data_IF_448900516145
#
_entry.id   IF_448900516145
#
_cell.length_a   1.000
_cell.length_b   1.000
_cell.length_c   1.000
_cell.angle_alpha   90.00
_cell.angle_beta   90.00
_cell.angle_gamma   90.00
#
_symmetry.space_group_name_H-M   'P 1'
#
loop_
_entity.id
_entity.type
_entity.pdbx_description
1 polymer ?
#
# COMPACT_ATOMS: atom_id res chain seq x y z
N UNK A 1 29.53 -22.62 5.34
CA UNK A 1 28.68 -22.06 5.73
C UNK A 1 28.15 -21.40 4.85
N UNK A 2 26.69 -21.57 4.80
CA UNK A 2 26.16 -21.91 2.90
C UNK A 2 25.19 -20.11 3.68
N UNK A 3 25.79 -19.02 3.21
CA UNK A 3 24.77 -17.43 3.42
C UNK A 3 23.95 -17.76 2.90
N UNK A 4 22.23 -17.47 3.67
CA UNK A 4 21.17 -18.09 3.39
C UNK A 4 21.03 -16.73 2.78
N UNK A 5 20.73 -16.80 1.15
CA UNK A 5 20.17 -16.04 0.14
C UNK A 5 19.42 -15.46 0.74
N UNK A 6 19.37 -14.13 0.37
CA UNK A 6 17.94 -13.04 1.14
C UNK A 6 17.04 -13.79 -0.04
N UNK A 7 15.55 -12.63 -0.04
CA UNK A 7 14.96 -12.37 -0.63
C UNK A 7 15.43 -11.76 -2.21
N UNK A 8 16.22 -10.51 -1.81
CA UNK A 8 16.62 -9.18 -2.72
C UNK A 8 17.42 -10.35 -3.47
N UNK A 9 18.35 -11.23 -3.07
CA UNK A 9 19.18 -11.96 -4.05
C UNK A 9 18.51 -12.76 -4.82
N UNK A 10 17.24 -13.73 -4.22
CA UNK A 10 16.14 -14.30 -5.73
C UNK A 10 15.73 -13.36 -6.30
N UNK A 11 15.06 -12.19 -5.63
CA UNK A 11 14.61 -11.06 -6.95
C UNK A 11 15.60 -10.36 -8.03
N UNK A 12 16.39 -10.54 -7.67
CA UNK A 12 17.52 -10.06 -8.54
C UNK A 12 17.59 -11.16 -9.71
N UNK A 13 17.62 -12.46 -9.37
CA UNK A 13 17.41 -13.27 -10.58
C UNK A 13 16.51 -13.53 -11.67
N UNK A 14 15.75 -13.31 -10.81
CA UNK A 14 14.37 -13.07 -11.73
C UNK A 14 14.05 -11.49 -12.44
N UNK A 15 13.88 -10.46 -11.67
CA UNK A 15 13.94 -9.54 -12.42
C UNK A 15 15.13 -8.45 -12.47
N UNK A 16 15.21 -7.39 -12.95
CA UNK A 16 15.98 -6.21 -13.00
C UNK A 16 16.28 -5.26 -11.84
N UNK A 17 16.24 -6.00 -10.59
CA UNK A 17 16.16 -4.99 -9.53
C UNK A 17 17.45 -4.30 -8.70
N UNK A 18 17.71 -3.40 -8.01
CA UNK A 18 19.32 -3.36 -7.46
C UNK A 18 18.45 -2.45 -6.26
N UNK A 19 19.57 -2.37 -5.26
CA UNK A 19 19.20 -1.85 -4.10
C UNK A 19 20.24 -0.35 -3.84
N UNK A 20 19.66 0.62 -3.85
CA UNK A 20 20.47 1.57 -3.44
C UNK A 20 19.88 3.01 -2.65
N UNK A 21 21.13 3.36 -2.25
CA UNK A 21 20.32 4.47 -1.27
C UNK A 21 19.84 5.82 -1.23
N UNK A 22 18.84 6.19 -1.48
CA UNK A 22 17.39 6.82 -2.10
C UNK A 22 17.72 8.24 -0.99
N UNK A 23 18.44 9.49 -1.06
CA UNK A 23 18.41 10.82 -0.23
C UNK A 23 17.79 11.84 -0.62
N UNK A 24 16.81 12.00 0.03
CA UNK A 24 15.20 12.97 -0.23
C UNK A 24 15.56 13.97 0.38
N UNK A 25 16.09 15.16 -0.39
CA UNK A 25 16.31 16.79 -0.09
C UNK A 25 15.38 17.55 0.31
N UNK A 26 15.65 18.58 1.02
CA UNK A 26 13.91 19.05 1.29
C UNK A 26 13.88 20.35 0.06
N UNK A 27 14.90 20.34 -0.77
CA UNK A 27 14.43 20.71 -2.22
C UNK A 27 14.06 19.49 -3.29
N UNK A 28 13.79 18.67 -3.33
CA UNK A 28 13.76 17.60 -3.86
C UNK A 28 12.27 17.22 -4.74
N UNK A 29 12.11 17.56 -5.38
CA UNK A 29 10.50 17.29 -6.72
C UNK A 29 10.52 15.98 -6.04
N UNK A 30 9.43 15.60 -5.04
CA UNK A 30 9.50 14.16 -4.79
C UNK A 30 8.19 14.20 -3.83
N UNK A 31 7.29 13.27 -4.21
CA UNK A 31 5.96 12.74 -4.19
C UNK A 31 5.44 11.30 -3.45
N UNK A 32 4.70 10.99 -2.62
CA UNK A 32 4.33 10.12 -2.60
C UNK A 32 3.44 9.90 -3.00
N UNK A 33 3.07 8.20 -3.81
CA UNK A 33 1.97 7.46 -4.00
C UNK A 33 1.84 6.65 -3.32
N UNK A 34 0.60 6.39 -3.06
CA UNK A 34 -0.22 5.04 -2.53
C UNK A 34 -0.89 4.41 -3.07
N UNK A 35 -0.65 2.99 -3.36
CA UNK A 35 -1.22 1.85 -4.22
C UNK A 35 -2.05 0.99 -3.53
N UNK A 36 -3.46 1.31 -3.51
CA UNK A 36 -4.34 0.19 -3.10
C UNK A 36 -4.18 -0.18 -1.42
N UNK A 37 -3.75 0.35 -0.74
CA UNK A 37 -3.98 -0.34 0.53
C UNK A 37 -5.14 0.72 1.42
N UNK A 38 -6.16 -0.38 1.18
CA UNK A 38 -7.54 -0.40 1.12
C UNK A 38 -8.21 -1.25 2.11
N UNK A 39 -9.50 -1.32 2.79
CA UNK A 39 -9.32 -2.66 3.42
C UNK A 39 -9.88 -3.73 3.11
N UNK A 40 -10.43 -3.81 1.49
CA UNK A 40 -10.56 -4.95 0.74
C UNK A 40 -9.60 -6.07 0.47
N UNK A 41 -8.46 -5.40 0.81
CA UNK A 41 -6.99 -6.48 0.75
C UNK A 41 -5.99 -6.47 2.02
N UNK A 42 -6.35 -5.47 2.83
CA UNK A 42 -5.57 -4.95 4.03
C UNK A 42 -5.93 -5.75 5.08
N UNK A 43 -7.29 -5.54 5.45
CA UNK A 43 -8.27 -5.94 7.12
C UNK A 43 -8.51 -6.66 6.75
N UNK A 44 -8.34 -7.54 7.92
CA UNK A 44 -8.71 -9.32 8.86
C UNK A 44 -10.28 -9.64 8.21
N UNK A 45 -10.93 -10.03 7.04
CA UNK A 45 -11.71 -10.42 7.28
C UNK A 45 -13.17 -8.97 6.66
N UNK A 46 -12.50 -8.19 6.32
CA UNK A 46 -13.24 -7.08 5.34
C UNK A 46 -13.52 -7.05 4.11
N UNK A 47 -13.28 -8.26 3.08
CA UNK A 47 -13.99 -8.45 2.34
C UNK A 47 -13.66 -9.74 1.23
N UNK A 48 -13.40 -10.23 0.25
CA UNK A 48 -13.29 -11.55 -0.68
C UNK A 48 -11.78 -11.88 -0.65
N UNK A 49 -11.21 -10.58 -0.90
CA UNK A 49 -9.83 -10.43 -1.09
C UNK A 49 -8.53 -10.00 -0.40
N UNK A 50 -9.61 -9.63 1.06
CA UNK A 50 -8.80 -9.69 2.03
C UNK A 50 -8.19 -10.84 2.97
N UNK A 51 -7.39 -10.76 4.00
CA UNK A 51 -6.72 -11.40 4.51
C UNK A 51 -7.90 -12.01 5.44
N UNK A 52 -7.46 -13.53 5.48
CA UNK A 52 -8.67 -14.76 6.34
C UNK A 52 -8.15 -14.56 7.48
N UNK A 53 -7.15 -14.19 7.98
CA UNK A 53 -6.65 -14.11 9.46
C UNK A 53 -5.61 -13.39 9.60
N UNK A 54 -4.89 -12.50 10.85
CA UNK A 54 -3.82 -11.99 10.78
C UNK A 54 -2.73 -12.67 9.82
N UNK A 55 -2.01 -11.67 9.44
CA UNK A 55 -0.93 -11.41 8.33
C UNK A 55 0.29 -10.29 8.69
N UNK A 56 1.02 -10.79 9.42
CA UNK A 56 2.34 -9.65 9.70
C UNK A 56 2.85 -9.13 8.70
N UNK A 57 3.04 -9.90 7.49
CA UNK A 57 3.40 -8.95 6.67
C UNK A 57 2.78 -7.60 6.01
N UNK A 58 1.68 -7.71 5.97
CA UNK A 58 0.59 -6.99 5.26
C UNK A 58 0.50 -5.92 6.68
N UNK A 59 0.63 -6.54 7.95
CA UNK A 59 0.21 -5.34 9.34
C UNK A 59 1.97 -4.64 9.12
N UNK A 60 2.53 -5.20 8.58
CA UNK A 60 4.08 -4.40 8.72
C UNK A 60 3.79 -3.62 7.04
N UNK A 61 3.41 -4.14 6.56
CA UNK A 61 3.67 -2.84 4.69
C UNK A 61 2.30 -1.72 4.79
N UNK A 62 1.14 -1.76 5.86
CA UNK A 62 0.55 -0.97 6.62
C UNK A 62 1.13 0.00 7.05
N UNK A 63 2.14 -0.23 8.48
CA UNK A 63 2.34 0.73 9.62
C UNK A 63 3.78 1.29 8.34
N UNK A 64 4.44 0.72 7.63
CA UNK A 64 5.49 1.81 6.55
C UNK A 64 4.68 2.47 6.05
N UNK A 65 3.94 2.24 5.03
CA UNK A 65 3.03 2.73 4.42
C UNK A 65 2.53 4.48 4.92
N UNK A 66 1.85 4.15 6.13
CA UNK A 66 1.35 5.35 7.14
C UNK A 66 2.29 6.38 7.81
N UNK A 67 3.63 5.18 7.72
CA UNK A 67 4.73 5.92 8.39
C UNK A 67 5.29 6.76 7.20
N UNK A 68 5.61 6.76 6.28
CA UNK A 68 6.42 7.32 4.63
C UNK A 68 4.92 8.45 4.86
N UNK A 69 3.85 8.09 4.44
CA UNK A 69 3.12 9.03 4.33
C UNK A 69 2.75 10.71 4.96
N UNK A 70 3.41 10.20 6.73
CA UNK A 70 3.05 11.22 7.65
C UNK A 70 4.69 11.85 7.69
N UNK A 71 5.70 11.16 7.11
CA UNK A 71 7.00 12.15 6.99
C UNK A 71 6.56 13.13 6.20
N UNK A 72 5.96 12.84 4.72
CA UNK A 72 5.87 13.28 3.62
C UNK A 72 4.72 14.61 4.24
N UNK A 73 3.67 14.28 4.70
CA UNK A 73 2.79 15.24 5.37
C UNK A 73 3.61 16.40 6.00
N UNK A 74 4.26 16.03 7.27
CA UNK A 74 5.09 16.78 8.05
C UNK A 74 5.97 17.84 7.00
N UNK A 75 6.84 17.19 6.24
CA UNK A 75 7.18 18.00 5.26
C UNK A 75 6.61 19.03 4.08
N UNK A 76 5.35 19.06 3.86
CA UNK A 76 4.43 18.95 3.45
C UNK A 76 4.69 19.55 1.63
N UNK A 77 4.84 17.46 1.43
CA UNK A 77 5.16 17.05 0.44
C UNK A 77 3.95 16.33 0.13
N UNK A 78 3.80 16.29 -1.17
CA UNK A 78 2.92 15.71 -1.51
C UNK A 78 2.59 14.29 -1.95
N UNK A 79 1.13 13.93 -1.30
CA UNK A 79 0.78 12.88 -1.58
C UNK A 79 -0.24 12.28 -2.28
N UNK A 80 -0.49 11.15 -2.58
CA UNK A 80 -1.57 10.95 -3.68
C UNK A 80 -1.62 9.45 -3.97
N UNK A 81 -2.87 8.89 -3.56
CA UNK A 81 -3.49 7.82 -3.50
C UNK A 81 -4.70 7.27 -4.39
N UNK A 82 -3.98 5.99 -4.87
CA UNK A 82 -4.68 5.26 -5.87
C UNK A 82 -5.61 4.62 -5.31
N UNK A 83 -7.09 3.99 -5.19
CA UNK A 83 -8.18 3.33 -4.17
C UNK A 83 -8.76 2.30 -4.93
N UNK A 84 -7.94 0.76 -5.19
CA UNK A 84 -8.81 -0.05 -6.13
C UNK A 84 -11.02 0.36 -5.36
N UNK A 85 -11.17 0.41 -6.92
CA UNK A 85 -12.98 0.45 -6.13
C UNK A 85 -13.26 0.72 -7.74
N UNK A 86 -14.71 -0.53 -8.15
CA UNK A 86 -14.82 -1.21 -8.66
C UNK A 86 -16.64 -0.95 -9.03
N UNK A 87 -17.37 -0.80 -9.96
CA UNK A 87 -18.29 -0.26 -9.97
C UNK A 87 -19.19 -1.40 -9.52
N UNK A 88 -19.97 -2.34 -9.14
CA UNK A 88 -20.66 -3.28 -8.92
C UNK A 88 -21.65 -4.25 -10.16
N UNK A 89 -21.89 -3.29 -11.16
CA UNK A 89 -22.16 -3.73 -12.36
C UNK A 89 -21.20 -4.08 -13.46
N UNK A 90 -19.93 -3.89 -12.82
CA UNK A 90 -19.06 -4.32 -14.61
C UNK A 90 -18.07 -4.72 -13.64
N UNK A 91 -17.94 -6.06 -13.28
CA UNK A 91 -17.49 -7.50 -12.97
C UNK A 91 -15.61 -7.33 -13.30
N UNK A 92 -14.57 -7.54 -12.40
CA UNK A 92 -13.44 -7.62 -12.89
C UNK A 92 -13.00 -9.16 -12.82
N UNK A 93 -13.33 -10.10 -14.31
CA UNK A 93 -12.91 -11.63 -13.86
C UNK A 93 -10.90 -11.62 -14.13
N UNK A 94 -10.80 -12.38 -13.24
CA UNK A 94 -11.59 -13.39 -12.78
C UNK A 94 -11.51 -13.50 -11.15
N UNK A 95 -11.41 -12.25 -10.95
CA UNK A 95 -11.83 -11.78 -9.38
C UNK A 95 -13.17 -11.80 -8.89
N UNK A 96 -12.99 -12.26 -7.73
CA UNK A 96 -14.31 -12.29 -6.98
C UNK A 96 -15.15 -10.07 -6.59
N UNK A 97 -16.24 -9.80 -6.43
CA UNK A 97 -16.81 -8.96 -6.19
C UNK A 97 -15.64 -8.35 -4.90
N UNK A 98 -15.17 -7.11 -5.00
CA UNK A 98 -13.99 -6.64 -4.33
C UNK A 98 -14.08 -5.17 -4.49
N UNK A 99 -14.06 -4.31 -3.20
CA UNK A 99 -13.70 -2.91 -3.22
C UNK A 99 -14.78 -2.32 -3.76
N UNK A 100 -15.94 -2.39 -3.37
CA UNK A 100 -17.20 -2.23 -4.09
C UNK A 100 -17.31 -0.35 -3.86
N UNK A 101 -17.13 0.62 -4.98
CA UNK A 101 -17.46 1.70 -4.79
C UNK A 101 -18.50 2.54 -3.45
N UNK A 102 -18.12 2.87 -2.92
CA UNK A 102 -19.23 3.10 -1.23
C UNK A 102 -19.31 2.08 -0.28
N UNK A 103 -18.38 1.12 -0.33
CA UNK A 103 -18.19 0.33 0.77
C UNK A 103 -17.25 0.28 1.42
N UNK A 104 -16.59 -0.29 2.54
CA UNK A 104 -15.98 -0.11 3.46
C UNK A 104 -14.67 -0.60 2.65
N UNK A 105 -14.97 -1.81 2.18
CA UNK A 105 -13.92 -2.57 1.38
C UNK A 105 -13.07 -1.44 0.56
N UNK A 106 -13.47 -0.43 -0.17
CA UNK A 106 -12.85 0.56 -1.06
C UNK A 106 -12.09 1.78 -0.79
N UNK A 107 -11.92 1.87 1.03
CA UNK A 107 -11.82 2.43 2.03
C UNK A 107 -10.32 2.51 2.84
N UNK A 108 -9.35 3.30 2.60
CA UNK A 108 -8.09 3.07 3.24
C UNK A 108 -7.93 2.44 4.22
N UNK A 109 -7.31 1.56 4.90
CA UNK A 109 -7.23 1.34 6.36
C UNK A 109 -6.83 2.39 7.43
N UNK A 110 -8.25 2.59 8.09
CA UNK A 110 -8.29 3.04 9.34
C UNK A 110 -7.24 3.42 10.40
N UNK A 111 -6.60 4.75 10.72
CA UNK A 111 -5.78 4.61 11.87
C UNK A 111 -4.70 5.07 10.62
N UNK A 112 -4.58 4.56 9.87
CA UNK A 112 -3.38 4.50 8.98
C UNK A 112 -3.24 5.93 8.32
N UNK A 113 -3.93 6.21 7.99
CA UNK A 113 -4.25 7.45 7.48
C UNK A 113 -4.87 8.79 7.73
N UNK A 114 -5.62 8.63 8.85
CA UNK A 114 -7.02 9.73 9.61
C UNK A 114 -6.14 10.97 9.71
N UNK A 115 -4.83 11.23 9.97
CA UNK A 115 -5.16 13.06 9.23
C UNK A 115 -4.80 12.78 8.05
N UNK A 116 -4.74 12.51 7.42
CA UNK A 116 -4.64 12.56 5.58
C UNK A 116 -5.92 12.90 5.35
N UNK A 117 -6.58 13.74 5.49
CA UNK A 117 -7.28 14.24 4.24
C UNK A 117 -6.27 14.44 3.01
N UNK A 118 -6.53 13.76 1.85
CA UNK A 118 -5.85 13.89 0.80
C UNK A 118 -5.78 15.05 -0.12
N UNK A 119 -5.25 15.87 0.96
CA UNK A 119 -5.02 17.53 0.89
C UNK A 119 -3.73 17.35 2.03
N UNK A 120 -3.13 16.94 2.14
CA UNK A 120 -1.85 17.74 2.76
C UNK A 120 -1.18 18.30 2.08
#
# INVERSE_FOLDING_TARGET
>A
MATDDTIIDHLKKEIPVDEESLLLNPDSSVGLVIVDVVNGFCTVGSGNMAPTKPNEQISKMVEESARLAREFCDRKWPVFAFLDSHHPDVPEIPYPPHCIIGTQEAELVPGSFLSLSVSC
#
